data_IF_770264111276
#
_entry.id   IF_770264111276
#
_cell.length_a   1.000
_cell.length_b   1.000
_cell.length_c   1.000
_cell.angle_alpha   90.00
_cell.angle_beta   90.00
_cell.angle_gamma   90.00
#
_symmetry.space_group_name_H-M   'P 1'
#
loop_
_entity.id
_entity.type
_entity.pdbx_description
1 polymer ?
#
# COMPACT_ATOMS: atom_id res chain seq x y z
N UNK A 1 14.82 2.12 -1.34
CA UNK A 1 14.28 1.72 -0.13
C UNK A 1 14.50 0.38 0.60
N UNK A 2 13.69 0.16 1.80
CA UNK A 2 14.06 -1.18 2.58
C UNK A 2 12.71 -1.55 2.56
N UNK A 3 12.03 -1.88 1.46
CA UNK A 3 10.28 -2.10 1.06
C UNK A 3 9.65 -3.68 1.64
N UNK A 4 10.76 -4.51 1.70
CA UNK A 4 10.31 -6.06 1.84
C UNK A 4 10.65 -5.83 4.05
N UNK A 5 11.44 -4.99 4.50
CA UNK A 5 12.12 -5.28 5.85
C UNK A 5 10.23 -4.22 6.48
N UNK A 6 9.87 -2.91 5.67
CA UNK A 6 8.45 -2.61 5.97
C UNK A 6 7.47 -3.33 6.03
N UNK A 7 7.02 -4.21 5.04
CA UNK A 7 5.92 -5.32 5.08
C UNK A 7 6.30 -6.32 6.03
N UNK A 8 7.56 -6.75 6.79
CA UNK A 8 7.67 -7.55 7.77
C UNK A 8 7.36 -6.71 9.23
N UNK A 9 7.56 -5.65 9.11
CA UNK A 9 7.84 -4.71 10.32
C UNK A 9 6.30 -4.70 10.79
N UNK A 10 5.61 -4.50 9.69
CA UNK A 10 4.00 -4.12 9.34
C UNK A 10 3.19 -5.41 9.61
N UNK A 11 3.40 -6.79 9.61
CA UNK A 11 2.84 -8.00 9.51
C UNK A 11 3.48 -8.73 10.87
N UNK A 12 4.38 -8.02 11.36
CA UNK A 12 4.54 -8.35 12.51
C UNK A 12 3.85 -7.66 13.70
N UNK A 13 3.39 -6.43 13.46
CA UNK A 13 2.45 -5.55 13.82
C UNK A 13 1.14 -5.99 13.98
N UNK A 14 0.72 -6.26 13.08
CA UNK A 14 -0.77 -6.35 12.76
C UNK A 14 -1.22 -7.81 13.45
N UNK A 15 -0.24 -8.86 13.90
CA UNK A 15 -0.63 -9.57 15.07
C UNK A 15 -0.98 -9.48 16.62
N UNK A 16 -0.54 -8.59 16.74
CA UNK A 16 -0.98 -7.23 17.93
C UNK A 16 -2.08 -6.60 18.07
N UNK A 17 -2.22 -5.80 16.60
CA UNK A 17 -3.52 -4.75 16.64
C UNK A 17 -3.61 -4.46 15.02
N UNK A 18 -4.94 -3.98 14.93
CA UNK A 18 -5.32 -4.01 13.37
C UNK A 18 -4.52 -2.77 12.97
N UNK A 19 -3.99 -3.08 11.77
CA UNK A 19 -3.44 -1.53 11.07
C UNK A 19 -3.89 -0.64 11.00
N UNK A 20 -3.58 0.57 11.44
CA UNK A 20 -4.20 2.37 11.17
C UNK A 20 -4.37 2.56 9.64
N UNK A 21 -5.01 3.04 9.22
CA UNK A 21 -4.90 3.25 8.28
C UNK A 21 -3.69 4.73 7.31
N UNK A 22 -2.80 5.22 8.40
CA UNK A 22 -1.60 5.41 7.94
C UNK A 22 -0.75 4.29 7.26
N UNK A 23 -0.53 3.08 8.06
CA UNK A 23 0.23 2.58 8.70
C UNK A 23 -0.61 1.49 6.75
N UNK A 24 -1.70 1.19 6.64
CA UNK A 24 -2.01 0.66 5.54
C UNK A 24 -1.65 1.64 4.09
N UNK A 25 -1.31 2.84 4.18
CA UNK A 25 -1.16 3.62 3.18
C UNK A 25 0.38 3.00 2.70
N UNK A 26 0.90 3.48 4.08
CA UNK A 26 2.74 3.18 4.24
C UNK A 26 2.87 1.41 3.15
N UNK A 27 1.83 0.35 3.52
CA UNK A 27 2.25 -0.96 3.13
C UNK A 27 1.79 -0.73 1.56
N UNK A 28 0.57 0.17 1.68
CA UNK A 28 0.73 0.43 -0.12
C UNK A 28 1.57 0.72 -0.84
N UNK A 29 2.52 1.98 -0.39
CA UNK A 29 3.44 2.65 -1.36
C UNK A 29 4.48 1.32 -1.22
N UNK A 30 4.93 0.79 0.07
CA UNK A 30 5.98 -0.36 -0.42
C UNK A 30 6.15 -1.91 -1.23
N UNK A 31 4.31 -1.87 -1.58
CA UNK A 31 4.14 -2.82 -2.59
C UNK A 31 4.41 -2.43 -4.02
N UNK A 32 4.06 -0.84 -4.01
CA UNK A 32 3.90 -0.25 -5.18
C UNK A 32 5.78 0.05 -5.71
N UNK A 33 5.89 0.35 -5.04
CA UNK A 33 8.02 0.41 -4.68
C UNK A 33 8.84 -0.76 -5.44
N UNK A 34 8.11 -2.17 -5.12
CA UNK A 34 8.33 -3.28 -5.26
C UNK A 34 7.56 -3.59 -6.59
N UNK A 35 6.97 -2.91 -7.10
CA UNK A 35 6.48 -3.47 -8.59
C UNK A 35 5.39 -4.03 -8.23
N UNK A 36 4.38 -4.66 -6.97
CA UNK A 36 3.45 -5.45 -7.02
C UNK A 36 2.55 -5.02 -7.15
N UNK A 37 2.26 -4.49 -8.39
CA UNK A 37 0.96 -3.42 -8.17
C UNK A 37 -0.34 -3.86 -7.89
N UNK A 38 -0.85 -5.62 -7.92
CA UNK A 38 -2.04 -5.74 -7.49
C UNK A 38 -1.92 -5.77 -6.22
N UNK A 39 -0.69 -6.36 -5.25
CA UNK A 39 -1.05 -6.06 -3.81
C UNK A 39 -1.45 -4.49 -3.66
N UNK A 40 -0.32 -3.88 -4.13
CA UNK A 40 -0.43 -2.18 -3.98
C UNK A 40 -1.58 -1.30 -3.73
N UNK A 41 -2.28 -2.05 -4.84
CA UNK A 41 -3.92 -1.62 -5.44
C UNK A 41 -5.00 -2.20 -4.51
N UNK A 42 -4.83 -3.19 -3.79
CA UNK A 42 -5.72 -3.96 -2.83
C UNK A 42 -5.50 -3.55 -1.54
N UNK A 43 -4.26 -2.72 -1.10
CA UNK A 43 -4.11 -2.44 0.06
C UNK A 43 -4.67 -0.72 0.18
N UNK A 44 -4.44 -0.09 -0.77
CA UNK A 44 -4.58 1.11 -1.43
C UNK A 44 -6.42 1.40 -1.08
N UNK A 45 -6.94 0.56 -1.84
CA UNK A 45 -8.52 0.30 -2.03
C UNK A 45 -8.92 0.27 -0.54
N UNK A 46 -8.19 -1.00 0.31
CA UNK A 46 -9.02 -1.29 1.60
C UNK A 46 -8.85 0.00 2.35
N UNK A 47 -7.44 1.30 2.32
CA UNK A 47 -6.96 2.61 2.80
C UNK A 47 -8.04 3.61 2.33
N UNK A 48 -8.40 3.45 1.74
CA UNK A 48 -9.63 4.48 0.73
C UNK A 48 -10.95 4.15 1.12
N UNK A 49 -11.58 2.93 1.38
CA UNK A 49 -12.67 3.06 2.10
C UNK A 49 -13.42 3.24 3.22
N UNK A 50 -11.59 3.92 4.09
CA UNK A 50 -11.85 4.30 5.62
C UNK A 50 -11.38 5.90 5.56
N UNK A 51 -11.91 6.32 4.38
CA UNK A 51 -11.79 7.86 3.93
C UNK A 51 -10.36 8.15 4.09
N UNK A 52 -9.35 7.70 3.60
CA UNK A 52 -8.00 8.11 3.70
C UNK A 52 -7.48 8.73 2.20
N UNK A 53 -7.42 9.96 2.13
CA UNK A 53 -6.99 10.49 0.87
C UNK A 53 -5.44 10.46 0.15
N UNK A 54 -4.65 10.04 1.33
CA UNK A 54 -3.25 9.60 0.31
C UNK A 54 -3.37 8.51 0.09
N UNK A 55 -4.59 7.29 0.17
CA UNK A 55 -4.86 5.96 -0.40
C UNK A 55 -4.86 6.48 -1.98
N UNK A 56 -5.87 7.37 -2.21
CA UNK A 56 -6.46 7.86 -3.44
C UNK A 56 -5.63 7.98 -4.18
N UNK A 57 -4.72 8.75 -3.57
CA UNK A 57 -3.26 9.44 -4.61
C UNK A 57 -2.42 8.22 -4.91
N UNK A 58 -2.66 7.00 -3.77
CA UNK A 58 -1.45 5.55 -3.79
C UNK A 58 -2.46 5.18 -5.76
N UNK A 59 -3.96 4.36 -5.34
CA UNK A 59 -4.52 4.28 -6.17
C UNK A 59 -3.85 4.82 -7.74
N UNK A 60 -4.22 6.56 -7.96
CA UNK A 60 -4.00 7.08 -8.85
C UNK A 60 -2.51 6.25 -9.53
N UNK A 61 -1.17 6.55 -8.77
CA UNK A 61 0.01 5.97 -9.13
C UNK A 61 0.44 4.64 -9.63
N UNK A 62 -0.96 3.64 -8.76
CA UNK A 62 -0.90 2.03 -9.04
C UNK A 62 -1.66 2.38 -10.81
N UNK A 63 -2.39 3.24 -10.78
CA UNK A 63 -3.04 2.83 -12.32
C UNK A 63 -2.05 3.52 -13.63
N UNK A 64 -1.17 5.01 -13.06
CA UNK A 64 -0.47 5.48 -13.78
C UNK A 64 1.38 4.36 -13.94
N UNK A 65 1.69 3.29 -13.65
CA UNK A 65 2.79 2.55 -13.24
C UNK A 65 2.06 1.72 -14.07
N UNK A 66 0.98 1.33 -14.20
CA UNK A 66 0.16 -0.16 -14.74
C UNK A 66 0.05 0.54 -16.61
N UNK A 67 -0.57 1.73 -16.19
CA UNK A 67 -0.09 1.71 -17.82
C UNK A 67 0.50 2.24 -18.70
N UNK A 68 1.83 2.63 -18.24
CA UNK A 68 3.54 2.69 -18.36
C UNK A 68 3.66 1.43 -18.69
N UNK A 69 3.26 0.57 -18.46
CA UNK A 69 4.27 -0.97 -18.61
C UNK A 69 3.41 -1.76 -19.96
N UNK A 70 2.45 -1.26 -20.58
CA UNK A 70 1.73 -1.75 -21.73
C UNK A 70 2.41 -1.09 -22.81
#
# INVERSE_FOLDING_TARGET
GRYAETILALDARNQYAQEQNDLLVLRGWAYLKMRRYADAKRIFQAAAGTGSPDALGGLAQVQAAQSGLR
#
